data_IF_876218931884
#
_entry.id   IF_876218931884
#
_cell.length_a   1.000
_cell.length_b   1.000
_cell.length_c   1.000
_cell.angle_alpha   90.00
_cell.angle_beta   90.00
_cell.angle_gamma   90.00
#
_symmetry.space_group_name_H-M   'P 1'
#
loop_
_entity.id
_entity.type
_entity.pdbx_description
1 polymer ?
#
# COMPACT_ATOMS: atom_id res chain seq x y z
N UNK A 1 -12.46 -27.79 23.71
CA UNK A 1 -13.31 -28.01 23.29
C UNK A 1 -13.86 -26.94 21.75
N UNK A 2 -14.67 -26.95 21.39
CA UNK A 2 -14.81 -26.06 20.36
C UNK A 2 -16.47 -25.39 20.76
N UNK A 3 -16.61 -24.40 20.20
CA UNK A 3 -17.70 -23.83 20.75
C UNK A 3 -18.92 -24.15 19.63
N UNK A 4 -18.28 -23.96 18.62
CA UNK A 4 -19.79 -24.70 17.43
C UNK A 4 -19.79 -26.17 17.11
N UNK A 5 -20.75 -26.43 16.81
CA UNK A 5 -21.15 -27.71 16.35
C UNK A 5 -20.16 -27.90 15.20
N UNK A 6 -19.60 -29.50 14.32
CA UNK A 6 -19.61 -29.33 13.08
C UNK A 6 -20.27 -29.00 11.95
N UNK A 7 -21.70 -28.60 12.06
CA UNK A 7 -22.24 -28.37 10.62
C UNK A 7 -22.10 -26.41 11.06
N UNK A 8 -22.25 -26.02 12.20
CA UNK A 8 -22.30 -24.80 12.33
C UNK A 8 -21.10 -24.16 12.05
N UNK A 9 -19.80 -24.92 12.04
CA UNK A 9 -18.48 -24.80 11.77
C UNK A 9 -18.70 -25.12 10.13
N UNK A 10 -18.92 -26.07 9.65
CA UNK A 10 -18.91 -25.79 7.89
C UNK A 10 -19.80 -24.45 7.34
N UNK A 11 -21.03 -24.24 8.20
CA UNK A 11 -21.79 -22.96 7.68
C UNK A 11 -20.90 -21.81 7.48
N UNK A 12 -20.34 -21.59 8.90
CA UNK A 12 -19.57 -20.70 9.31
C UNK A 12 -18.47 -20.07 8.16
N UNK A 13 -17.28 -21.14 7.86
CA UNK A 13 -16.49 -21.81 6.47
C UNK A 13 -16.94 -21.31 5.36
N UNK A 14 -18.15 -21.79 4.97
CA UNK A 14 -18.80 -21.40 3.55
C UNK A 14 -19.18 -20.41 3.32
N UNK A 15 -19.66 -19.43 4.38
CA UNK A 15 -19.87 -18.30 4.54
C UNK A 15 -18.73 -17.48 4.10
N UNK A 16 -17.48 -17.67 4.45
CA UNK A 16 -16.27 -16.93 4.30
C UNK A 16 -15.82 -16.40 2.83
N UNK A 17 -16.06 -15.14 3.04
CA UNK A 17 -16.42 -14.67 0.77
C UNK A 17 -14.80 -14.34 1.06
N UNK A 18 -14.03 -15.13 -0.48
CA UNK A 18 -12.63 -14.32 -0.45
C UNK A 18 -12.49 -13.33 -1.25
N UNK A 19 -13.15 -12.53 -1.31
CA UNK A 19 -13.70 -10.90 -1.91
C UNK A 19 -14.93 -9.97 -1.61
N UNK A 20 -14.52 -8.81 -1.73
CA UNK A 20 -15.48 -7.90 -1.08
C UNK A 20 -15.89 -8.07 0.13
N UNK A 21 -15.51 -8.53 1.52
CA UNK A 21 -15.49 -8.14 2.77
C UNK A 21 -15.90 -6.89 2.69
N UNK A 22 -16.89 -6.96 4.35
CA UNK A 22 -17.11 -5.85 5.55
C UNK A 22 -15.46 -5.11 5.33
N UNK A 23 -14.77 -5.27 5.52
CA UNK A 23 -13.46 -4.34 5.92
C UNK A 23 -12.96 -3.43 4.41
N UNK A 24 -12.84 -4.33 3.59
CA UNK A 24 -12.44 -4.06 2.39
C UNK A 24 -13.49 -2.82 1.60
N UNK A 25 -14.83 -3.26 1.80
CA UNK A 25 -15.94 -2.44 1.07
C UNK A 25 -15.75 -0.91 2.42
N UNK A 26 -15.44 -1.05 3.37
CA UNK A 26 -14.97 0.36 4.44
C UNK A 26 -13.88 1.26 3.61
N UNK A 27 -12.94 0.30 3.90
CA UNK A 27 -12.07 0.99 2.98
C UNK A 27 -11.98 1.43 1.64
N UNK A 28 -12.79 1.05 0.81
CA UNK A 28 -13.49 1.62 -0.52
C UNK A 28 -14.22 2.31 -0.64
N UNK A 29 -15.02 2.85 0.24
CA UNK A 29 -16.41 3.97 0.29
C UNK A 29 -15.36 4.88 0.98
N UNK A 30 -14.49 5.10 2.17
CA UNK A 30 -13.78 5.62 2.27
C UNK A 30 -12.73 6.45 1.38
N UNK A 31 -12.01 5.84 0.82
CA UNK A 31 -11.23 6.41 0.13
C UNK A 31 -11.82 6.68 -1.55
N UNK A 32 -12.76 6.34 -1.85
CA UNK A 32 -13.86 6.82 -2.73
C UNK A 32 -14.31 8.27 -2.10
N UNK A 33 -14.84 8.38 -1.23
CA UNK A 33 -15.50 9.64 -0.53
C UNK A 33 -14.32 10.85 -0.54
N UNK A 34 -13.04 10.56 -0.85
CA UNK A 34 -11.95 11.52 -0.21
C UNK A 34 -11.70 11.72 -1.64
N UNK A 35 -12.06 11.10 -2.74
CA UNK A 35 -11.90 11.62 -4.22
C UNK A 35 -10.43 10.72 -4.84
N UNK A 36 -9.68 9.72 -4.00
CA UNK A 36 -9.14 8.65 -4.39
C UNK A 36 -9.71 7.89 -4.98
N UNK A 37 -8.80 7.41 -6.13
CA UNK A 37 -9.49 6.64 -7.83
C UNK A 37 -8.67 5.23 -7.79
N UNK A 38 -9.28 4.20 -7.52
CA UNK A 38 -8.45 2.87 -7.17
C UNK A 38 -8.81 1.97 -8.28
N UNK A 39 -8.53 0.83 -8.61
CA UNK A 39 -8.88 -0.29 -9.11
C UNK A 39 -8.47 -1.50 -8.57
N UNK A 40 -9.98 -2.27 -8.42
CA UNK A 40 -9.57 -3.61 -7.97
C UNK A 40 -9.06 -4.66 -8.61
N UNK A 41 -8.56 -5.82 -7.87
CA UNK A 41 -8.15 -6.70 -8.37
C UNK A 41 -7.26 -6.60 -10.01
N UNK A 42 -6.23 -6.23 -9.86
CA UNK A 42 -5.43 -5.86 -11.22
C UNK A 42 -4.53 -7.46 -11.08
N UNK A 43 -5.00 -7.71 -12.38
CA UNK A 43 -4.90 -9.35 -13.03
C UNK A 43 -3.01 -9.16 -13.27
N UNK A 44 -2.25 -8.00 -13.47
CA UNK A 44 -1.15 -7.68 -13.90
C UNK A 44 -0.10 -7.81 -12.30
N UNK A 45 -0.49 -7.61 -11.28
CA UNK A 45 -0.02 -7.85 -10.19
C UNK A 45 0.46 -8.58 -9.40
N UNK A 46 1.70 -9.05 -8.49
CA UNK A 46 1.41 -10.14 -8.01
C UNK A 46 0.51 -10.28 -6.66
N UNK A 47 0.31 -11.45 -6.47
CA UNK A 47 -0.82 -11.25 -4.87
C UNK A 47 -2.27 -10.56 -5.00
N UNK A 48 -2.74 -10.05 -6.16
CA UNK A 48 -4.43 -9.89 -6.07
C UNK A 48 -4.07 -8.69 -5.49
N UNK A 49 -3.71 -7.69 -5.59
CA UNK A 49 -3.89 -6.42 -4.57
C UNK A 49 -5.27 -6.16 -4.21
N UNK A 50 -5.87 -5.85 -2.85
CA UNK A 50 -7.15 -5.67 -2.74
C UNK A 50 -7.49 -4.40 -3.63
N UNK A 51 -6.57 -2.80 -3.75
CA UNK A 51 -7.02 -1.94 -3.98
C UNK A 51 -5.37 -0.92 -4.52
N UNK A 52 -5.80 -0.93 -5.88
CA UNK A 52 -4.47 -0.12 -6.91
C UNK A 52 -4.72 1.30 -6.88
N UNK A 53 -3.73 2.11 -6.54
CA UNK A 53 -3.86 3.31 -6.59
C UNK A 53 -2.82 3.76 -7.82
N UNK A 54 -2.77 3.24 -9.11
CA UNK A 54 -2.02 3.79 -9.77
C UNK A 54 -1.45 5.56 -9.80
N UNK A 55 -2.54 6.38 -9.89
CA UNK A 55 -1.68 7.83 -9.72
C UNK A 55 -0.47 7.72 -8.50
N UNK A 56 -0.74 7.07 -7.63
CA UNK A 56 -0.07 7.45 -6.37
C UNK A 56 1.38 6.11 -6.14
N UNK A 57 1.18 5.20 -7.10
CA UNK A 57 2.39 3.84 -7.01
C UNK A 57 1.95 3.49 -6.03
N UNK A 58 0.72 2.83 -5.55
CA UNK A 58 0.57 2.40 -3.96
C UNK A 58 -0.98 1.57 -3.82
N UNK A 59 -0.08 0.38 -3.53
CA UNK A 59 -1.06 -0.78 -3.62
C UNK A 59 -1.47 -0.91 -1.89
N UNK A 60 -2.69 -1.13 -1.64
CA UNK A 60 -3.17 -1.73 -0.30
C UNK A 60 -3.84 -3.22 0.16
N UNK A 61 -3.37 -3.70 0.75
CA UNK A 61 -4.21 -4.94 1.24
C UNK A 61 -5.09 -4.92 2.41
N UNK A 62 -5.90 -5.40 2.51
CA UNK A 62 -6.49 -5.59 3.87
C UNK A 62 -6.83 -7.07 4.42
N UNK A 63 -6.10 -7.37 5.32
CA UNK A 63 -5.65 -8.62 5.85
C UNK A 63 -6.59 -8.71 6.83
N UNK A 64 -7.35 -10.09 6.66
CA UNK A 64 -7.95 -10.62 7.93
C UNK A 64 -6.72 -10.91 9.09
N UNK A 65 -7.33 -10.37 10.54
CA UNK A 65 -5.96 -10.62 11.71
C UNK A 65 -5.55 -12.35 11.54
N UNK A 66 -7.16 -13.07 11.41
CA UNK A 66 -7.11 -14.24 11.61
C UNK A 66 -6.30 -15.06 10.69
N UNK A 67 -6.06 -14.63 9.25
CA UNK A 67 -6.00 -15.42 8.14
C UNK A 67 -4.23 -15.00 7.78
N UNK A 68 -3.74 -13.89 8.24
CA UNK A 68 -2.64 -13.46 7.91
C UNK A 68 -1.26 -13.25 9.11
N UNK A 69 -2.22 -13.94 10.47
CA UNK A 69 -1.44 -13.75 11.47
C UNK A 69 -1.36 -12.53 12.11
N UNK A 70 -1.73 -11.37 12.44
CA UNK A 70 -1.53 -10.63 13.23
C UNK A 70 -0.56 -10.27 13.86
N UNK A 71 0.37 -9.85 14.88
CA UNK A 71 1.47 -9.78 15.79
C UNK A 71 0.54 -9.14 16.72
N UNK A 72 1.10 -9.41 18.08
CA UNK A 72 0.38 -8.41 18.80
C UNK A 72 -1.40 -8.30 18.49
N UNK A 73 -2.23 -8.91 18.23
CA UNK A 73 -3.67 -8.54 17.61
C UNK A 73 -4.29 -9.53 18.68
N UNK A 74 -5.13 -8.67 19.54
CA UNK A 74 -6.24 -9.62 20.53
C UNK A 74 -7.25 -10.31 19.84
N UNK A 75 -7.67 -10.11 18.08
CA UNK A 75 -8.16 -10.76 17.84
C UNK A 75 -7.32 -11.72 16.78
N UNK A 76 -5.97 -12.14 16.75
CA UNK A 76 -5.41 -13.44 16.42
C UNK A 76 -5.28 -14.24 17.31
N UNK A 77 -6.19 -15.61 17.33
CA UNK A 77 -6.00 -16.09 18.45
C UNK A 77 -6.16 -18.12 17.77
N UNK A 78 -5.02 -18.58 17.67
CA UNK A 78 -4.95 -20.03 17.16
C UNK A 78 -5.98 -20.78 17.77
N UNK A 79 -6.77 -21.60 16.66
CA UNK A 79 -7.83 -22.79 17.00
C UNK A 79 -7.63 -23.74 18.01
N UNK A 80 -7.79 -23.88 19.22
CA UNK A 80 -7.38 -24.73 19.94
C UNK A 80 -7.49 -26.71 19.26
N UNK A 81 -8.18 -26.56 18.16
CA UNK A 81 -8.44 -27.31 17.39
C UNK A 81 -7.80 -27.68 16.10
N UNK A 82 -7.07 -28.53 15.99
CA UNK A 82 -5.76 -28.81 14.31
C UNK A 82 -4.90 -27.68 14.37
N UNK A 83 -4.18 -27.36 15.64
CA UNK A 83 -3.34 -26.38 15.90
C UNK A 83 -2.05 -26.39 14.93
N UNK A 84 -1.68 -27.65 14.50
CA UNK A 84 -0.26 -28.06 13.56
C UNK A 84 -0.77 -27.75 12.59
N UNK A 85 -2.02 -27.49 12.23
CA UNK A 85 -2.75 -27.25 10.30
C UNK A 85 -2.63 -25.60 10.67
N UNK A 86 -3.31 -25.34 11.39
CA UNK A 86 -3.53 -23.79 11.21
C UNK A 86 -2.16 -22.84 11.29
N UNK A 87 -1.36 -23.52 12.23
CA UNK A 87 0.12 -22.96 12.51
C UNK A 87 0.95 -23.10 10.83
N UNK A 88 1.00 -24.27 10.64
CA UNK A 88 1.87 -24.05 9.43
C UNK A 88 0.43 -23.32 8.34
N UNK A 89 -0.84 -23.07 7.53
CA UNK A 89 -1.46 -22.69 7.20
C UNK A 89 -0.91 -21.24 7.20
N UNK A 90 -1.03 -20.79 8.36
CA UNK A 90 -0.90 -18.87 8.19
C UNK A 90 0.68 -19.08 8.42
N UNK A 91 1.29 -19.76 8.62
CA UNK A 91 3.11 -19.30 8.70
C UNK A 91 2.94 -19.09 6.65
N UNK A 92 2.28 -20.30 5.70
CA UNK A 92 2.72 -20.30 4.52
C UNK A 92 2.36 -19.12 3.87
N UNK A 93 1.06 -18.59 4.65
CA UNK A 93 0.28 -16.99 3.74
C UNK A 93 1.25 -15.84 3.95
N UNK A 94 1.82 -15.99 5.15
CA UNK A 94 2.58 -14.98 5.95
C UNK A 94 3.97 -14.71 4.65
N UNK A 95 4.80 -16.02 4.56
CA UNK A 95 5.69 -16.19 3.22
C UNK A 95 5.50 -15.72 2.12
N UNK A 96 3.69 -15.90 1.85
CA UNK A 96 3.58 -15.76 0.40
C UNK A 96 3.33 -14.16 0.29
N UNK A 97 2.58 -13.59 1.87
CA UNK A 97 2.58 -12.04 1.34
C UNK A 97 3.62 -11.05 1.61
N UNK A 98 5.09 -11.87 1.80
CA UNK A 98 6.19 -10.99 1.98
C UNK A 98 6.62 -11.54 0.54
N UNK A 99 6.70 -12.36 -0.07
CA UNK A 99 7.19 -12.68 -1.42
C UNK A 99 6.28 -11.56 -2.30
N UNK A 100 4.86 -11.85 -2.10
CA UNK A 100 4.57 -10.52 -3.06
C UNK A 100 4.73 -9.20 -3.09
N UNK A 101 4.98 -8.53 -1.43
CA UNK A 101 5.25 -7.51 -1.12
C UNK A 101 6.54 -7.12 -2.09
N UNK A 102 7.47 -8.37 -1.94
CA UNK A 102 8.77 -7.82 -2.15
C UNK A 102 8.61 -7.94 -3.97
N UNK A 103 7.80 -8.67 -4.34
CA UNK A 103 7.56 -8.44 -5.61
C UNK A 103 7.29 -7.07 -6.15
N UNK A 104 6.27 -6.64 -5.62
CA UNK A 104 5.39 -5.44 -5.59
C UNK A 104 6.87 -4.25 -5.65
N UNK A 105 7.83 -4.03 -4.16
CA UNK A 105 7.68 -3.14 -3.87
C UNK A 105 9.50 -2.83 -5.11
N UNK A 106 9.88 -4.35 -5.49
CA UNK A 106 11.12 -4.59 -6.43
C UNK A 106 10.59 -4.04 -8.17
N UNK A 107 9.15 -4.31 -8.19
CA UNK A 107 8.13 -3.19 -9.31
C UNK A 107 8.37 -1.44 -9.02
N UNK A 108 8.60 -1.52 -7.83
CA UNK A 108 8.29 -0.06 -8.10
C UNK A 108 7.29 0.73 -6.92
N UNK A 109 6.64 -0.17 -6.18
CA UNK A 109 5.11 -0.25 -5.80
C UNK A 109 5.17 0.26 -4.34
N UNK A 110 4.00 1.19 -3.64
CA UNK A 110 4.46 1.29 -2.35
C UNK A 110 3.28 0.28 -1.86
N UNK A 111 3.95 -0.53 -0.67
CA UNK A 111 2.72 -1.84 -0.28
C UNK A 111 2.61 -0.78 0.92
N UNK A 112 1.01 -1.12 1.09
CA UNK A 112 0.59 -0.87 2.20
C UNK A 112 -0.53 -2.23 3.31
N UNK A 113 -0.61 -2.62 4.69
CA UNK A 113 -1.21 -3.13 4.80
C UNK A 113 -2.13 -2.84 6.03
N UNK A 114 -3.51 -2.96 5.63
CA UNK A 114 -4.40 -2.43 6.72
C UNK A 114 -5.21 -3.65 7.08
N UNK A 115 -5.15 -3.58 8.69
CA UNK A 115 -5.61 -4.72 8.99
C UNK A 115 -7.07 -4.48 9.57
N UNK A 116 -7.83 -5.74 10.13
CA UNK A 116 -9.47 -5.56 10.04
C UNK A 116 -9.49 -5.25 11.54
N UNK A 117 -8.24 -5.27 12.26
CA UNK A 117 -9.07 -5.11 13.88
C UNK A 117 -8.75 -2.72 13.72
N UNK A 118 -8.17 -2.65 13.12
CA UNK A 118 -7.75 -0.82 12.47
C UNK A 118 -8.92 -0.61 12.31
N UNK A 119 -9.70 -1.36 11.21
CA UNK A 119 -11.13 -0.79 10.99
C UNK A 119 -12.12 -1.04 11.92
N UNK A 120 -11.81 -1.48 12.97
CA UNK A 120 -13.25 -1.55 14.21
C UNK A 120 -13.45 -0.15 14.86
N UNK A 121 -15.02 0.09 14.93
CA UNK A 121 -15.32 1.59 15.40
C UNK A 121 -14.63 2.36 16.00
N UNK A 122 -13.64 1.97 16.82
CA UNK A 122 -12.98 2.10 18.02
C UNK A 122 -11.06 3.26 17.30
N UNK A 123 -10.92 2.81 16.17
CA UNK A 123 -9.96 3.08 15.84
C UNK A 123 -9.89 3.61 14.16
N UNK A 124 -11.01 2.71 13.48
CA UNK A 124 -11.35 3.20 11.86
C UNK A 124 -10.89 4.40 11.38
N UNK A 125 -11.21 5.94 12.27
CA UNK A 125 -11.18 7.10 11.80
C UNK A 125 -9.42 7.37 11.32
N UNK A 126 -8.82 6.91 13.00
CA UNK A 126 -7.77 7.63 12.84
C UNK A 126 -7.08 6.66 11.58
N UNK A 127 -7.47 5.11 11.86
CA UNK A 127 -6.73 4.50 10.46
C UNK A 127 -6.58 4.92 9.31
N UNK A 128 -8.10 5.31 8.66
CA UNK A 128 -8.22 5.92 7.08
C UNK A 128 -8.05 7.16 7.26
N UNK A 129 -7.32 8.10 8.14
CA UNK A 129 -6.79 9.48 7.78
C UNK A 129 -5.74 9.50 7.77
N UNK A 130 -4.58 8.37 9.07
CA UNK A 130 -3.68 8.01 7.92
C UNK A 130 -3.06 7.53 7.33
N UNK A 131 -4.15 6.62 6.45
CA UNK A 131 -4.15 6.21 5.36
C UNK A 131 -3.81 7.24 4.17
N UNK A 132 -4.74 7.83 4.30
CA UNK A 132 -4.92 9.49 3.53
C UNK A 132 -3.77 9.96 3.60
N UNK A 133 -3.32 10.38 4.78
CA UNK A 133 -2.03 11.54 4.69
C UNK A 133 -0.96 10.88 4.24
N UNK A 134 -0.92 9.45 4.73
CA UNK A 134 0.60 8.61 3.71
C UNK A 134 0.42 8.45 2.72
N UNK A 135 -0.91 8.13 1.55
CA UNK A 135 -1.24 8.49 0.34
C UNK A 135 -0.79 9.41 -0.55
N UNK A 136 -1.43 11.01 0.13
CA UNK A 136 -0.74 12.02 0.08
C UNK A 136 0.70 12.28 -0.21
N UNK A 137 1.54 11.91 1.40
CA UNK A 137 2.93 12.11 1.54
C UNK A 137 3.94 11.56 0.59
N UNK A 138 3.08 10.05 0.25
CA UNK A 138 3.74 9.35 -1.18
C UNK A 138 3.93 10.17 -2.34
N UNK A 139 2.93 10.85 -2.86
CA UNK A 139 2.30 11.44 -3.78
C UNK A 139 3.30 12.49 -3.85
N UNK A 140 3.78 13.39 -2.72
CA UNK A 140 4.34 14.61 -3.02
C UNK A 140 5.70 14.21 -3.01
N UNK A 141 6.37 13.02 -2.03
CA UNK A 141 7.95 12.40 -2.61
C UNK A 141 8.07 12.40 -3.63
N UNK A 142 6.89 11.51 -4.15
CA UNK A 142 7.24 10.88 -5.70
C UNK A 142 7.53 11.91 -6.72
N UNK A 143 7.04 13.31 -6.83
CA UNK A 143 6.75 14.35 -7.35
C UNK A 143 7.62 15.16 -7.04
N UNK A 144 8.53 15.44 -6.38
CA UNK A 144 9.69 16.33 -5.14
C UNK A 144 10.10 16.53 -6.74
N UNK A 145 10.35 17.99 -7.18
CA UNK A 145 10.94 18.36 -8.45
C UNK A 145 12.71 18.34 -8.11
N UNK A 146 13.17 17.45 -9.11
CA UNK A 146 14.70 17.48 -8.40
C UNK A 146 15.24 18.21 -8.89
N UNK A 147 15.87 19.18 -7.69
CA UNK A 147 16.32 20.82 -7.76
C UNK A 147 17.45 20.20 -9.03
N UNK A 148 17.95 20.94 -10.18
CA UNK A 148 19.21 21.43 -10.54
C UNK A 148 19.89 21.75 -9.82
N UNK A 149 20.69 20.97 -9.32
CA UNK A 149 22.10 21.03 -9.09
C UNK A 149 23.03 22.31 -9.93
N UNK A 150 22.32 24.03 -9.72
CA UNK A 150 23.48 24.83 -10.19
C UNK A 150 25.04 24.50 -10.14
N UNK A 151 25.55 24.50 -11.58
CA UNK A 151 27.55 24.22 -11.06
C UNK A 151 27.47 25.55 -10.16
N UNK A 152 28.33 25.33 -9.49
CA UNK A 152 28.78 26.47 -8.52
C UNK A 152 29.55 27.95 -9.12
N UNK A 153 28.46 28.94 -9.23
CA UNK A 153 28.53 30.37 -10.44
C UNK A 153 30.37 30.60 -10.47
N UNK A 154 31.00 30.18 -9.61
CA UNK A 154 32.31 30.43 -9.15
C UNK A 154 33.35 29.77 -9.90
N UNK A 155 32.98 28.60 -10.95
CA UNK A 155 33.89 27.23 -11.17
C UNK A 155 33.36 27.46 -13.06
N UNK A 156 31.92 28.35 -13.24
CA UNK A 156 32.13 28.12 -14.78
C UNK A 156 32.81 29.19 -15.48
N UNK A 157 33.65 28.89 -16.66
CA UNK A 157 34.32 29.90 -17.10
C UNK A 157 33.04 30.44 -17.98
N UNK A 158 33.30 31.63 -18.11
CA UNK A 158 32.47 32.80 -18.55
C UNK A 158 33.25 32.33 -20.20
N UNK A 159 32.84 32.10 -20.94
CA UNK A 159 33.22 31.97 -22.48
C UNK A 159 32.57 33.38 -22.72
N UNK A 160 33.41 34.49 -22.84
CA UNK A 160 33.02 35.46 -23.34
C UNK A 160 33.18 35.70 -25.12
N UNK A 161 32.32 35.81 -25.73
CA UNK A 161 32.81 36.33 -27.09
C UNK A 161 33.62 37.54 -26.96
N UNK A 162 34.76 37.27 -27.60
CA UNK A 162 35.93 37.91 -27.99
C UNK A 162 34.57 39.71 -27.97
N UNK A 163 35.19 41.10 -27.52
CA UNK A 163 34.37 42.54 -27.60
C UNK A 163 34.76 42.84 -29.44
N UNK A 164 33.80 42.56 -30.04
CA UNK A 164 33.55 42.92 -31.65
C UNK A 164 33.73 44.58 -31.37
N UNK A 165 34.71 45.07 -31.49
CA UNK A 165 35.15 46.59 -31.67
C UNK A 165 34.07 47.19 -32.98
N UNK A 166 32.84 47.33 -33.04
CA UNK A 166 32.39 48.06 -34.38
C UNK A 166 33.26 49.16 -34.61
N UNK A 167 34.21 49.43 -35.30
CA UNK A 167 34.63 50.55 -35.63
C UNK A 167 33.77 51.58 -36.67
N UNK A 168 33.29 52.91 -36.17
CA UNK A 168 32.70 53.68 -36.71
C UNK A 168 33.39 54.24 -38.38
N UNK A 169 33.27 53.31 -39.59
CA UNK A 169 34.02 54.05 -40.08
C UNK A 169 33.69 55.78 -40.94
N UNK A 170 34.69 56.35 -40.03
CA UNK A 170 34.98 57.59 -40.56
C UNK A 170 34.79 58.30 -42.09
N UNK A 171 34.04 58.81 -41.96
CA UNK A 171 33.79 59.38 -43.67
C UNK A 171 34.82 60.19 -44.34
#
# INVERSE_FOLDING_TARGET
MDKLTKEQRHKCMSAIKGRNTKPELLVRKFLFSRGFRYRLNHPRLPGHPDLVLRKYRTVIFVNGCFWHGHDNCRYFRLPKTNIDFWQKKIERNKERDKKEQCQLAAMGWHCITVWECQLKPKVRIQTLESLAYTLNHIFLEDRKIRTYDLPDINNTPMVAEPEVTYGRKEQ
#
